data_IF_551885749670
#
_entry.id   IF_551885749670
#
_cell.length_a   1.000
_cell.length_b   1.000
_cell.length_c   1.000
_cell.angle_alpha   90.00
_cell.angle_beta   90.00
_cell.angle_gamma   90.00
#
_symmetry.space_group_name_H-M   'P 1'
#
loop_
_entity.id
_entity.type
_entity.pdbx_description
1 polymer ?
#
# COMPACT_ATOMS: atom_id res chain seq x y z
N UNK A 1 19.46 21.96 1.42
CA UNK A 1 20.59 21.29 1.03
C UNK A 1 19.97 19.60 0.71
N UNK A 2 19.91 18.81 2.15
CA UNK A 2 19.49 17.11 1.81
C UNK A 2 17.51 17.30 1.74
N UNK A 3 16.78 18.37 2.56
CA UNK A 3 15.59 17.95 2.30
C UNK A 3 15.25 18.73 0.83
N UNK A 4 15.87 19.71 -0.11
CA UNK A 4 15.89 20.14 -1.38
C UNK A 4 16.09 19.02 -2.51
N UNK A 5 17.23 18.38 -1.81
CA UNK A 5 17.49 16.91 -2.97
C UNK A 5 16.56 16.02 -2.69
N UNK A 6 15.89 15.58 -1.56
CA UNK A 6 14.72 14.78 -1.02
C UNK A 6 13.58 15.38 -2.09
N UNK A 7 13.33 16.21 -1.90
CA UNK A 7 11.72 17.14 -2.48
C UNK A 7 12.10 16.34 -3.76
N UNK A 8 13.25 17.18 -4.63
CA UNK A 8 13.83 17.28 -5.99
C UNK A 8 13.18 15.29 -7.03
N UNK A 9 13.99 14.69 -5.73
CA UNK A 9 13.64 13.20 -6.06
C UNK A 9 11.93 12.49 -6.07
N UNK A 10 11.63 13.42 -5.27
CA UNK A 10 9.57 12.99 -5.23
C UNK A 10 9.38 13.56 -6.28
N UNK A 11 9.81 14.48 -6.79
CA UNK A 11 8.92 15.84 -7.70
C UNK A 11 9.35 14.93 -8.86
N UNK A 12 10.53 14.48 -9.37
CA UNK A 12 10.86 13.70 -10.66
C UNK A 12 10.54 12.73 -10.30
N UNK A 13 9.99 11.67 -9.43
CA UNK A 13 9.32 10.57 -9.69
C UNK A 13 8.02 10.66 -9.68
N UNK A 14 7.42 11.65 -9.69
CA UNK A 14 5.84 12.05 -9.76
C UNK A 14 5.56 12.52 -11.35
N UNK A 15 7.12 13.63 -11.99
CA UNK A 15 6.87 14.06 -13.61
C UNK A 15 7.24 12.70 -14.05
N UNK A 16 7.69 11.94 -14.20
CA UNK A 16 7.93 10.61 -14.56
C UNK A 16 7.06 9.35 -14.68
N UNK A 17 5.82 9.73 -13.61
CA UNK A 17 5.26 8.33 -13.70
C UNK A 17 5.67 6.99 -12.98
N UNK A 18 6.67 7.61 -11.92
CA UNK A 18 7.66 6.48 -11.25
C UNK A 18 6.80 5.85 -10.40
N UNK A 19 6.62 4.47 -10.29
CA UNK A 19 6.07 3.66 -9.14
C UNK A 19 6.99 3.40 -7.46
N UNK A 20 8.34 3.24 -8.25
CA UNK A 20 9.40 2.72 -7.02
C UNK A 20 10.53 3.80 -7.75
N UNK A 21 11.24 3.81 -6.38
CA UNK A 21 12.53 5.07 -6.18
C UNK A 21 13.59 4.34 -5.30
N UNK A 22 14.77 4.00 -6.22
CA UNK A 22 15.77 3.02 -5.41
C UNK A 22 16.76 4.08 -5.26
N UNK A 23 17.10 3.67 -3.71
CA UNK A 23 18.68 4.22 -3.81
C UNK A 23 19.50 3.12 -3.59
N UNK A 24 20.46 2.84 -4.17
CA UNK A 24 21.28 1.28 -4.64
C UNK A 24 23.37 1.92 -4.48
N UNK A 25 23.24 1.11 -3.05
CA UNK A 25 24.55 1.51 -2.87
C UNK A 25 25.80 1.01 -3.72
N UNK A 26 26.92 1.62 -3.89
CA UNK A 26 27.35 1.33 -4.65
C UNK A 26 28.87 1.15 -3.99
N UNK A 27 30.22 1.26 -4.47
CA UNK A 27 31.89 0.97 -4.09
C UNK A 27 32.02 2.70 -3.44
N UNK A 28 31.83 3.33 -3.96
CA UNK A 28 32.10 4.65 -3.84
C UNK A 28 30.92 6.08 -3.81
N UNK A 29 29.58 5.34 -4.16
CA UNK A 29 29.01 6.42 -4.58
C UNK A 29 27.44 5.64 -4.15
N UNK A 30 26.04 6.24 -4.60
CA UNK A 30 24.88 5.97 -4.73
C UNK A 30 24.27 5.86 -6.32
N UNK A 31 23.26 5.32 -6.90
CA UNK A 31 23.06 5.28 -7.98
C UNK A 31 21.36 5.59 -7.29
N UNK A 32 20.79 6.26 -8.01
CA UNK A 32 19.32 6.34 -7.86
C UNK A 32 18.55 6.35 -9.55
N UNK A 33 17.80 5.14 -8.98
CA UNK A 33 17.03 4.49 -10.16
C UNK A 33 15.27 4.88 -9.74
N UNK A 34 14.61 4.54 -10.57
CA UNK A 34 13.57 5.07 -10.58
C UNK A 34 12.64 3.74 -11.75
N UNK A 35 11.41 3.02 -10.98
CA UNK A 35 11.12 2.29 -12.00
C UNK A 35 9.36 2.94 -12.86
N UNK A 36 9.78 2.97 -13.80
CA UNK A 36 8.01 3.26 -14.78
C UNK A 36 7.42 2.45 -15.66
N UNK A 37 6.35 1.52 -15.00
CA UNK A 37 6.06 0.41 -15.67
C UNK A 37 7.14 -0.65 -15.58
N UNK A 38 7.34 -1.35 -16.58
CA UNK A 38 8.22 -2.26 -16.39
C UNK A 38 9.46 -2.23 -16.03
N UNK A 39 9.73 -1.14 -16.98
CA UNK A 39 11.22 -0.65 -16.67
C UNK A 39 12.20 0.11 -15.61
N UNK A 40 12.95 -0.16 -15.31
CA UNK A 40 13.75 0.22 -13.95
C UNK A 40 14.69 1.35 -15.07
N UNK A 41 15.01 2.31 -14.25
CA UNK A 41 16.16 3.47 -15.20
C UNK A 41 16.81 3.96 -14.66
N UNK A 42 18.35 4.60 -14.33
CA UNK A 42 19.23 5.01 -14.49
C UNK A 42 18.68 6.13 -13.88
N UNK A 43 18.46 7.06 -12.98
CA UNK A 43 18.40 8.72 -13.13
C UNK A 43 19.35 9.53 -12.73
N UNK A 44 20.09 9.45 -11.55
CA UNK A 44 21.67 9.86 -11.23
C UNK A 44 22.38 8.99 -10.24
N UNK A 45 23.66 9.68 -10.34
CA UNK A 45 24.31 9.03 -9.26
C UNK A 45 24.89 10.41 -8.54
N UNK A 46 25.05 10.07 -6.42
CA UNK A 46 25.27 10.98 -6.46
C UNK A 46 26.58 10.33 -5.17
N UNK A 47 27.39 11.56 -4.65
CA UNK A 47 28.27 11.20 -3.56
C UNK A 47 27.66 10.54 -2.25
N UNK A 48 28.30 9.35 -1.88
CA UNK A 48 28.28 8.25 -0.76
C UNK A 48 27.32 9.16 0.51
N UNK A 49 27.64 10.23 1.04
CA UNK A 49 27.62 11.12 2.36
C UNK A 49 25.72 11.75 1.20
N UNK A 50 25.92 12.16 0.52
CA UNK A 50 24.80 12.90 0.18
C UNK A 50 23.31 11.76 0.22
N UNK A 51 23.67 10.79 -0.36
CA UNK A 51 22.31 10.02 -0.57
C UNK A 51 22.18 9.43 1.07
N UNK A 52 23.15 9.16 1.83
CA UNK A 52 22.96 8.28 2.89
C UNK A 52 22.23 9.46 4.07
N UNK A 53 22.53 11.04 3.50
CA UNK A 53 22.02 11.50 4.81
C UNK A 53 19.99 12.12 4.24
N UNK A 54 20.34 11.57 2.63
CA UNK A 54 18.43 12.07 2.42
C UNK A 54 17.78 10.41 2.26
N UNK A 55 18.79 9.24 2.72
CA UNK A 55 18.26 8.52 3.19
C UNK A 55 17.89 8.41 4.86
N UNK A 56 18.75 9.28 5.44
CA UNK A 56 18.08 9.43 7.41
C UNK A 56 17.42 10.68 7.11
N UNK A 57 16.95 11.04 6.25
CA UNK A 57 15.81 12.03 6.33
C UNK A 57 14.67 11.53 6.05
N UNK A 58 14.72 10.95 4.63
CA UNK A 58 12.97 9.93 4.69
C UNK A 58 12.71 8.90 6.26
N UNK A 59 13.64 8.26 6.47
CA UNK A 59 13.71 7.29 7.60
C UNK A 59 13.32 8.19 8.62
N UNK A 60 13.63 9.81 9.14
CA UNK A 60 13.02 10.15 9.97
C UNK A 60 11.28 10.41 10.09
N UNK A 61 11.36 11.34 8.41
CA UNK A 61 9.92 11.57 8.66
C UNK A 61 9.30 10.79 8.30
N UNK A 62 9.51 9.18 8.00
CA UNK A 62 8.89 7.97 8.05
C UNK A 62 9.03 7.19 9.75
N UNK A 63 9.08 7.83 10.59
CA UNK A 63 9.24 7.41 12.16
C UNK A 63 10.09 6.10 12.20
N UNK A 64 10.67 5.62 11.32
CA UNK A 64 11.55 4.41 11.77
C UNK A 64 12.74 4.94 12.40
N UNK A 65 14.04 3.43 12.96
CA UNK A 65 15.00 4.05 13.47
C UNK A 65 16.10 4.34 12.61
N UNK A 66 16.45 6.19 12.52
CA UNK A 66 17.45 6.60 11.43
C UNK A 66 18.75 5.56 11.94
N UNK A 67 19.28 5.21 13.11
CA UNK A 67 20.33 4.60 13.77
C UNK A 67 20.89 3.33 13.22
N UNK A 68 19.37 2.61 13.39
CA UNK A 68 19.56 1.24 12.67
C UNK A 68 20.14 0.98 11.04
N UNK A 69 21.00 0.62 10.85
CA UNK A 69 21.20 0.72 9.20
C UNK A 69 21.46 -1.10 8.51
N UNK A 70 21.39 -1.69 9.24
CA UNK A 70 21.66 -3.23 9.03
C UNK A 70 20.42 -4.08 8.86
N UNK A 71 19.59 -3.84 9.89
CA UNK A 71 17.69 -4.43 9.58
C UNK A 71 17.34 -3.95 8.95
N UNK A 72 16.63 -4.90 8.19
CA UNK A 72 15.52 -4.20 7.14
C UNK A 72 14.61 -3.60 8.40
N UNK A 73 14.06 -2.48 7.73
CA UNK A 73 12.76 -1.69 8.37
C UNK A 73 11.98 -1.33 7.76
N UNK A 74 10.75 -1.47 8.03
CA UNK A 74 9.21 -0.92 7.14
C UNK A 74 8.60 0.77 7.60
N UNK A 75 8.35 0.93 6.45
CA UNK A 75 7.53 2.57 7.23
C UNK A 75 6.78 3.28 6.05
N UNK A 76 5.95 3.88 6.81
CA UNK A 76 5.11 5.15 5.65
C UNK A 76 4.85 6.09 6.22
N UNK A 77 4.75 6.86 5.18
CA UNK A 77 4.33 8.56 5.55
C UNK A 77 3.97 8.95 4.69
N UNK A 78 3.38 10.41 5.03
CA UNK A 78 2.73 11.69 3.97
C UNK A 78 3.93 12.60 4.00
N UNK A 79 4.57 13.02 2.82
CA UNK A 79 5.68 13.72 2.20
C UNK A 79 5.34 15.07 2.16
N UNK A 80 5.31 16.12 2.40
CA UNK A 80 5.13 17.28 1.97
C UNK A 80 6.22 17.77 1.19
N UNK A 81 5.79 18.23 -0.21
CA UNK A 81 6.85 18.77 -1.04
C UNK A 81 6.06 19.96 -1.86
N UNK A 82 6.71 21.25 -1.71
CA UNK A 82 5.95 22.63 -1.48
C UNK A 82 4.34 22.28 -0.88
N UNK A 83 3.31 22.61 -1.91
CA UNK A 83 1.69 22.33 -1.75
C UNK A 83 1.19 20.92 -1.44
N UNK A 84 1.92 20.38 -2.15
CA UNK A 84 1.77 19.27 -2.26
C UNK A 84 2.10 17.89 -1.32
N UNK A 85 1.46 16.74 -1.46
CA UNK A 85 1.59 15.70 -0.11
C UNK A 85 1.69 14.42 -1.26
N UNK A 86 2.63 13.46 -0.97
CA UNK A 86 2.82 12.42 -1.57
C UNK A 86 2.91 11.42 -0.58
N UNK A 87 1.77 10.62 -0.69
CA UNK A 87 2.21 8.85 0.47
C UNK A 87 2.98 7.90 -0.42
N UNK A 88 3.88 7.68 0.57
CA UNK A 88 5.65 7.10 0.55
C UNK A 88 4.83 5.93 1.45
N UNK A 89 5.39 4.60 0.88
CA UNK A 89 6.33 3.36 1.75
C UNK A 89 7.49 3.02 1.49
N UNK A 90 8.15 3.00 2.44
CA UNK A 90 9.35 3.13 2.54
C UNK A 90 9.73 1.48 2.70
N UNK A 91 11.08 0.62 2.29
CA UNK A 91 11.35 -0.27 2.89
C UNK A 91 13.05 0.12 3.06
N UNK A 92 13.75 -0.48 3.68
CA UNK A 92 15.42 -0.38 4.01
C UNK A 92 15.74 -1.60 4.40
N UNK A 93 17.35 -1.56 4.50
CA UNK A 93 18.03 -3.06 4.44
C UNK A 93 19.26 -2.65 4.24
N UNK A 94 20.00 -2.82 5.07
CA UNK A 94 22.24 -2.82 5.00
C UNK A 94 22.88 -4.22 4.03
N UNK A 95 23.12 -3.52 3.16
CA UNK A 95 24.00 -4.67 2.62
C UNK A 95 25.20 -5.12 3.05
N UNK A 96 25.91 -6.10 2.66
CA UNK A 96 27.03 -7.13 3.40
C UNK A 96 28.06 -6.26 3.24
N UNK A 97 28.62 -4.76 2.81
CA UNK A 97 29.28 -3.56 3.71
C UNK A 97 28.64 -2.61 4.47
N UNK A 98 27.59 -3.00 5.33
CA UNK A 98 27.09 -2.21 5.53
C UNK A 98 26.17 -0.86 5.36
N UNK A 99 26.65 -0.35 4.05
CA UNK A 99 25.43 0.47 3.07
C UNK A 99 24.11 0.20 3.55
N UNK A 100 23.42 1.30 3.57
CA UNK A 100 22.24 1.03 3.34
C UNK A 100 21.81 1.22 2.07
N UNK A 101 20.51 0.84 1.84
CA UNK A 101 19.29 0.27 0.50
C UNK A 101 18.00 1.11 0.89
N UNK A 102 17.49 2.02 0.13
CA UNK A 102 16.38 2.50 0.53
C UNK A 102 15.52 2.41 -0.71
N UNK A 103 14.05 1.71 -0.87
CA UNK A 103 12.99 1.74 -2.23
C UNK A 103 11.67 2.44 -1.14
N UNK A 104 11.73 3.40 -2.07
CA UNK A 104 10.30 4.27 -1.98
C UNK A 104 9.39 3.85 -2.76
N UNK A 105 8.29 3.36 -2.71
CA UNK A 105 7.46 3.38 -3.40
C UNK A 105 6.17 4.44 -3.61
N UNK A 106 5.76 5.11 -4.39
CA UNK A 106 4.99 6.39 -4.21
C UNK A 106 3.30 5.45 -4.25
N UNK A 107 2.32 5.72 -3.31
CA UNK A 107 1.32 5.27 -3.27
C UNK A 107 0.53 7.04 -4.07
N UNK A 108 -0.68 6.69 -5.02
CA UNK A 108 -1.12 6.88 -6.17
C UNK A 108 -2.10 7.62 -5.52
N UNK A 109 -2.37 9.00 -4.92
CA UNK A 109 -3.05 9.60 -4.25
C UNK A 109 -4.36 10.45 -5.30
N UNK A 110 -3.90 10.13 -6.85
CA UNK A 110 -4.82 10.61 -7.45
C UNK A 110 -6.05 10.05 -8.05
N UNK A 111 -7.22 10.56 -8.08
CA UNK A 111 -8.45 10.21 -8.70
C UNK A 111 -7.92 9.81 -10.13
N UNK A 112 -7.78 8.79 -10.49
CA UNK A 112 -7.05 8.34 -11.78
C UNK A 112 -8.63 7.88 -12.85
N UNK A 113 -8.88 8.51 -13.68
CA UNK A 113 -9.94 8.30 -14.76
C UNK A 113 -10.09 6.68 -14.60
N UNK A 114 -10.83 5.96 -13.86
CA UNK A 114 -10.82 4.12 -13.95
C UNK A 114 -11.69 3.83 -15.25
N UNK A 115 -10.90 3.27 -16.22
CA UNK A 115 -11.42 2.35 -17.17
C UNK A 115 -11.62 1.17 -16.57
N UNK A 116 -12.85 0.64 -16.08
CA UNK A 116 -13.11 -0.66 -16.26
C UNK A 116 -13.63 -1.59 -17.66
N UNK A 117 -13.11 -2.74 -18.05
CA UNK A 117 -13.13 -3.71 -19.24
C UNK A 117 -14.97 -4.09 -19.09
N UNK A 118 -15.71 -3.61 -18.21
CA UNK A 118 -16.96 -3.72 -17.64
C UNK A 118 -17.88 -2.46 -18.08
N UNK A 119 -18.64 -2.24 -18.74
CA UNK A 119 -19.27 -0.73 -19.02
C UNK A 119 -20.44 -0.31 -18.14
N UNK A 120 -21.05 -1.51 -16.68
CA UNK A 120 -22.25 -1.25 -15.64
C UNK A 120 -21.92 -1.45 -14.54
N UNK A 121 -21.10 -0.57 -14.09
CA UNK A 121 -20.93 -0.82 -12.32
C UNK A 121 -22.31 -1.15 -11.74
N UNK A 122 -23.46 -0.67 -12.11
CA UNK A 122 -24.53 -1.22 -11.52
C UNK A 122 -25.27 -2.42 -11.53
N UNK A 123 -25.06 -2.94 -12.91
CA UNK A 123 -25.00 -4.09 -13.10
C UNK A 123 -24.39 -5.64 -12.34
N UNK A 124 -23.51 -4.84 -11.79
CA UNK A 124 -22.63 -5.83 -11.21
C UNK A 124 -22.86 -5.51 -9.53
N UNK A 125 -22.93 -4.33 -9.46
CA UNK A 125 -23.53 -3.94 -7.96
C UNK A 125 -24.43 -4.68 -7.01
N UNK A 126 -25.73 -5.01 -7.71
CA UNK A 126 -26.35 -5.43 -7.20
C UNK A 126 -26.57 -7.33 -6.66
N UNK A 127 -25.23 -7.56 -7.29
CA UNK A 127 -24.75 -8.96 -6.63
C UNK A 127 -23.76 -8.50 -5.30
N UNK A 128 -23.22 -7.59 -5.57
CA UNK A 128 -22.82 -7.30 -4.04
C UNK A 128 -22.79 -6.93 -3.03
N UNK A 129 -24.67 -6.55 -3.11
CA UNK A 129 -24.94 -6.15 -2.02
C UNK A 129 -25.71 -7.37 -0.96
N UNK A 130 -25.36 -8.69 -1.23
CA UNK A 130 -25.73 -9.79 -0.55
C UNK A 130 -24.97 -10.10 0.62
N UNK A 131 -25.14 -10.59 1.52
CA UNK A 131 -24.37 -10.60 2.85
C UNK A 131 -23.38 -11.75 2.20
N UNK A 132 -22.33 -11.91 2.69
CA UNK A 132 -21.07 -12.93 2.06
C UNK A 132 -19.69 -12.62 2.16
N UNK A 133 -18.96 -13.44 1.52
CA UNK A 133 -17.61 -12.80 1.38
C UNK A 133 -17.40 -13.06 0.02
N UNK A 134 -17.03 -11.93 -0.38
CA UNK A 134 -16.79 -11.22 -1.94
C UNK A 134 -15.17 -11.89 -1.86
N UNK A 135 -14.64 -12.37 -2.65
CA UNK A 135 -13.29 -12.69 -3.04
C UNK A 135 -12.55 -11.99 -4.63
N UNK A 136 -11.92 -10.75 -4.47
CA UNK A 136 -11.32 -10.15 -5.84
C UNK A 136 -9.87 -10.74 -6.22
N UNK A 137 -10.29 -11.73 -7.27
CA UNK A 137 -9.09 -12.80 -7.23
C UNK A 137 -8.62 -12.46 -8.18
N UNK A 138 -6.66 -12.14 -8.93
CA UNK A 138 -5.94 -12.08 -10.41
C UNK A 138 -4.59 -11.92 -9.88
N UNK A 139 -3.47 -11.92 -10.81
CA UNK A 139 -2.53 -11.02 -10.14
C UNK A 139 -2.46 -9.93 -9.73
N UNK A 140 -0.94 -10.04 -9.45
CA UNK A 140 -0.46 -8.36 -8.89
C UNK A 140 -0.55 -7.38 -9.60
N UNK A 141 -1.09 -6.72 -9.80
CA UNK A 141 -1.50 -5.21 -10.53
C UNK A 141 -3.18 -5.05 -11.67
N UNK A 142 -3.20 -6.25 -11.21
CA UNK A 142 -4.84 -6.61 -12.21
C UNK A 142 -5.51 -5.54 -11.59
N UNK A 143 -5.51 -4.59 -10.80
CA UNK A 143 -6.80 -3.85 -10.19
C UNK A 143 -7.77 -4.04 -9.10
N UNK A 144 -7.68 -5.25 -8.58
CA UNK A 144 -7.86 -6.31 -7.61
C UNK A 144 -8.51 -4.68 -6.39
N UNK A 145 -7.59 -4.31 -5.80
CA UNK A 145 -7.59 -3.36 -4.81
C UNK A 145 -8.39 -2.16 -5.50
N UNK A 146 -8.58 -1.83 -6.41
CA UNK A 146 -8.85 -0.57 -7.20
C UNK A 146 -10.80 -0.62 -7.52
N UNK A 147 -11.18 -2.17 -8.23
CA UNK A 147 -12.21 -2.24 -7.86
C UNK A 147 -12.81 -2.82 -6.58
N UNK A 148 -12.23 -2.99 -5.99
CA UNK A 148 -12.65 -3.10 -4.37
C UNK A 148 -13.30 -2.49 -3.74
N UNK A 149 -12.56 -1.11 -3.80
CA UNK A 149 -12.19 0.47 -3.34
C UNK A 149 -13.47 0.60 -3.99
N UNK A 150 -13.65 1.25 -5.49
CA UNK A 150 -14.48 1.57 -6.28
C UNK A 150 -16.51 0.70 -5.58
N UNK A 151 -16.11 -0.49 -5.95
CA UNK A 151 -17.55 -1.22 -5.40
C UNK A 151 -17.42 -0.55 -4.24
N UNK A 152 -17.08 -0.64 -3.05
CA UNK A 152 -17.34 -0.02 -1.49
C UNK A 152 -18.08 1.47 -1.74
N UNK A 153 -16.89 2.00 -2.13
CA UNK A 153 -17.58 3.42 -2.62
C UNK A 153 -19.05 3.60 -2.89
N UNK A 154 -19.19 3.04 -4.50
CA UNK A 154 -20.27 3.31 -5.09
C UNK A 154 -21.80 2.42 -4.55
N UNK A 155 -21.27 1.41 -3.44
CA UNK A 155 -22.74 0.47 -2.90
C UNK A 155 -23.05 0.76 -1.44
N UNK A 156 -22.21 1.20 -0.83
CA UNK A 156 -21.96 1.31 0.22
C UNK A 156 -21.68 2.64 0.91
N UNK A 157 -22.32 3.57 0.07
CA UNK A 157 -22.50 5.09 0.34
C UNK A 157 -23.08 5.23 1.59
N UNK A 158 -23.20 5.86 2.70
CA UNK A 158 -23.51 6.63 4.04
C UNK A 158 -23.91 5.11 4.71
N UNK A 159 -23.42 3.94 4.27
CA UNK A 159 -22.90 3.01 5.51
C UNK A 159 -21.61 2.60 6.03
N UNK A 160 -21.99 1.87 7.29
CA UNK A 160 -20.51 2.28 7.94
C UNK A 160 -19.61 0.99 7.44
N UNK A 161 -18.48 1.33 6.44
CA UNK A 161 -17.86 1.14 6.08
C UNK A 161 -16.29 0.68 6.74
N UNK A 162 -15.91 0.01 7.23
CA UNK A 162 -14.68 -0.58 7.57
C UNK A 162 -13.39 -1.38 7.00
N UNK A 163 -11.98 -1.07 6.62
CA UNK A 163 -11.04 -1.46 6.08
C UNK A 163 -9.92 -2.15 7.24
N UNK A 164 -9.27 -3.24 6.80
CA UNK A 164 -7.74 -3.66 7.53
C UNK A 164 -7.39 -4.03 5.88
N UNK A 165 -5.85 -3.06 6.44
CA UNK A 165 -5.22 -3.12 4.99
C UNK A 165 -3.58 -3.26 5.41
N UNK A 166 -2.84 -3.84 4.33
CA UNK A 166 -1.36 -3.61 5.23
C UNK A 166 -0.20 -3.24 3.69
N UNK A 167 -0.07 -1.62 4.01
CA UNK A 167 -0.64 -0.77 4.42
C UNK A 167 -1.62 -0.16 3.75
N UNK A 168 -2.56 0.81 3.67
CA UNK A 168 -3.72 1.50 3.19
C UNK A 168 -3.23 2.21 2.08
N UNK A 169 -3.27 1.67 1.07
CA UNK A 169 -3.04 2.00 -0.11
C UNK A 169 -3.56 3.17 -1.32
N UNK A 170 -5.13 2.93 -0.74
CA UNK A 170 -5.94 4.17 -1.63
C UNK A 170 -6.79 4.95 -0.07
N UNK A 171 -6.76 5.89 -0.12
CA UNK A 171 -7.15 6.77 1.47
C UNK A 171 -8.60 7.30 0.79
N UNK A 172 -9.35 7.42 1.45
CA UNK A 172 -10.91 7.67 1.76
C UNK A 172 -11.26 7.77 2.51
N UNK A 173 -11.99 9.36 2.84
CA UNK A 173 -12.45 9.63 3.71
C UNK A 173 -13.70 9.40 4.46
N UNK A 174 -14.51 8.53 3.78
CA UNK A 174 -15.81 8.09 3.89
C UNK A 174 -15.73 6.76 4.90
N UNK A 175 -14.93 5.99 4.60
CA UNK A 175 -14.61 5.30 5.57
C UNK A 175 -13.70 4.87 6.79
N UNK A 176 -13.68 4.42 7.58
CA UNK A 176 -12.72 3.85 8.84
C UNK A 176 -11.37 2.49 8.34
N UNK A 177 -10.16 3.39 8.08
CA UNK A 177 -9.47 2.54 7.64
C UNK A 177 -8.58 1.93 8.39
N UNK A 178 -8.18 0.89 8.78
CA UNK A 178 -7.23 0.24 9.89
C UNK A 178 -6.07 -0.07 9.30
N UNK A 179 -4.74 -0.18 9.83
CA UNK A 179 -3.85 -0.53 9.60
C UNK A 179 -3.11 -1.36 10.01
N UNK A 180 -2.16 -2.56 9.59
CA UNK A 180 -1.83 -3.36 10.59
C UNK A 180 -0.31 -3.04 10.85
N UNK A 181 -0.48 -3.19 12.37
CA UNK A 181 1.19 -3.05 12.95
C UNK A 181 1.16 -3.83 14.21
N UNK A 182 2.16 -5.03 13.72
CA UNK A 182 2.14 -6.32 14.50
C UNK A 182 3.44 -5.87 15.83
N UNK A 183 4.07 -4.74 15.56
CA UNK A 183 4.78 -4.09 16.98
C UNK A 183 4.15 -3.69 17.96
N UNK A 184 2.92 -3.60 17.78
CA UNK A 184 1.81 -3.04 18.86
C UNK A 184 0.56 -4.06 18.46
N UNK A 185 0.86 -5.47 18.21
CA UNK A 185 -0.46 -6.43 18.43
C UNK A 185 -1.36 -6.32 17.50
N UNK A 186 -1.80 -5.17 16.29
CA UNK A 186 -2.64 -4.83 15.64
C UNK A 186 -2.53 -6.03 14.32
N UNK A 187 -2.89 -7.13 14.33
CA UNK A 187 -2.41 -8.38 13.47
C UNK A 187 -4.14 -8.29 13.16
N UNK A 188 -4.34 -8.92 11.91
CA UNK A 188 -5.54 -9.27 11.05
C UNK A 188 -6.26 -9.79 11.78
N UNK A 189 -6.36 -10.53 12.97
CA UNK A 189 -6.96 -11.50 13.55
C UNK A 189 -8.19 -10.56 14.39
N UNK A 190 -6.86 -9.77 15.18
CA UNK A 190 -7.56 -8.59 16.15
C UNK A 190 -7.93 -7.43 15.75
N UNK A 191 -7.62 -7.22 14.86
CA UNK A 191 -8.47 -6.17 13.64
C UNK A 191 -9.95 -6.22 13.27
N UNK A 192 -9.87 -7.67 13.04
CA UNK A 192 -10.87 -8.32 12.45
C UNK A 192 -12.14 -8.36 13.27
N UNK A 193 -11.91 -9.25 14.56
CA UNK A 193 -12.53 -8.36 16.45
C UNK A 193 -13.06 -8.25 17.06
N UNK A 194 -12.30 -7.07 16.04
CA UNK A 194 -12.49 -5.41 17.13
C UNK A 194 -13.40 -4.52 15.95
N UNK A 195 -12.99 -5.08 14.84
CA UNK A 195 -14.13 -4.27 13.62
C UNK A 195 -15.72 -4.83 13.68
N UNK A 196 -15.67 -6.14 14.09
CA UNK A 196 -17.15 -6.80 14.02
C UNK A 196 -18.12 -6.09 15.21
N UNK A 197 -17.44 -5.75 16.19
CA UNK A 197 -17.75 -4.48 17.41
C UNK A 197 -18.41 -3.22 17.48
N UNK A 198 -17.87 -2.96 15.99
CA UNK A 198 -18.28 -1.27 15.05
C UNK A 198 -19.35 -1.91 14.04
N UNK A 199 -20.01 -2.79 14.32
CA UNK A 199 -20.82 -3.47 13.54
C UNK A 199 -21.22 -3.24 11.72
N UNK A 200 -20.02 -2.99 11.18
CA UNK A 200 -19.75 -2.45 9.65
C UNK A 200 -20.88 -3.65 8.83
N UNK A 201 -21.25 -2.79 8.31
CA UNK A 201 -22.18 -2.79 7.07
C UNK A 201 -21.23 -3.81 5.85
N UNK A 202 -20.12 -3.41 5.74
CA UNK A 202 -19.13 -3.83 4.77
C UNK A 202 -17.83 -3.68 5.56
N UNK A 203 -17.32 -5.01 5.73
CA UNK A 203 -15.43 -5.14 6.17
C UNK A 203 -14.52 -5.35 4.84
N UNK A 204 -13.76 -4.25 4.42
CA UNK A 204 -12.71 -4.84 3.98
C UNK A 204 -11.48 -5.52 4.06
N UNK A 205 -10.70 -6.63 3.80
CA UNK A 205 -9.63 -7.20 4.59
C UNK A 205 -8.88 -6.91 3.55
N UNK A 206 -7.48 -6.44 3.14
CA UNK A 206 -6.79 -5.99 2.02
C UNK A 206 -6.66 -6.90 1.29
N UNK A 207 -6.24 -8.36 2.11
CA UNK A 207 -5.42 -9.62 1.80
C UNK A 207 -5.37 -10.58 1.99
N UNK A 208 -5.20 -12.14 1.94
CA UNK A 208 -5.55 -12.92 2.13
C UNK A 208 -4.41 -13.55 2.11
N UNK A 209 -3.29 -13.97 3.00
CA UNK A 209 -2.03 -13.83 2.28
C UNK A 209 -1.66 -15.74 3.11
N UNK A 210 -2.36 -16.15 3.97
CA UNK A 210 -2.16 -17.33 5.01
C UNK A 210 -3.73 -17.75 5.53
N UNK A 211 -3.31 -19.18 5.82
CA UNK A 211 -4.65 -19.90 6.56
C UNK A 211 -4.84 -18.88 7.54
N UNK A 212 -4.47 -18.94 8.20
CA UNK A 212 -5.04 -18.23 9.44
C UNK A 212 -6.02 -16.70 8.99
N UNK A 213 -5.41 -15.85 8.60
CA UNK A 213 -6.02 -14.53 7.85
C UNK A 213 -7.53 -15.29 7.24
N UNK A 214 -7.48 -16.71 6.61
CA UNK A 214 -8.81 -16.74 5.48
C UNK A 214 -9.56 -17.46 6.57
N UNK A 215 -9.34 -17.96 7.89
CA UNK A 215 -10.11 -18.52 8.80
C UNK A 215 -10.91 -16.86 9.49
N UNK A 216 -9.68 -16.03 9.86
CA UNK A 216 -10.67 -14.90 9.68
C UNK A 216 -11.97 -14.62 8.83
N UNK A 217 -11.54 -14.23 7.95
CA UNK A 217 -12.35 -13.57 6.93
C UNK A 217 -13.29 -14.04 6.66
N UNK A 218 -13.58 -15.70 6.81
CA UNK A 218 -14.53 -16.74 6.73
C UNK A 218 -15.32 -16.56 7.78
N UNK A 219 -14.57 -16.42 8.77
CA UNK A 219 -15.77 -16.18 10.13
C UNK A 219 -16.40 -14.67 10.53
N UNK A 220 -15.62 -13.93 9.82
CA UNK A 220 -16.24 -12.65 9.71
C UNK A 220 -17.57 -12.52 8.63
N UNK A 221 -17.71 -13.46 7.74
CA UNK A 221 -18.74 -13.33 6.90
C UNK A 221 -19.82 -14.04 7.02
N UNK A 222 -19.90 -14.85 8.60
CA UNK A 222 -20.67 -15.39 8.85
C UNK A 222 -21.14 -14.67 9.72
N UNK A 223 -20.93 -13.87 10.42
CA UNK A 223 -21.51 -13.03 11.58
C UNK A 223 -22.49 -11.99 11.01
N UNK A 224 -22.90 -11.80 9.69
CA UNK A 224 -24.10 -11.33 9.32
C UNK A 224 -23.26 -9.79 8.29
N UNK A 225 -21.74 -9.34 7.96
CA UNK A 225 -21.75 -8.48 7.56
C UNK A 225 -21.27 -8.37 6.22
N UNK A 226 -21.15 -8.12 5.11
CA UNK A 226 -20.50 -8.30 3.95
C UNK A 226 -19.53 -8.09 4.06
N UNK A 227 -18.71 -8.74 3.72
CA UNK A 227 -16.54 -9.22 3.99
C UNK A 227 -16.03 -9.00 2.00
N UNK A 228 -15.01 -7.81 2.17
CA UNK A 228 -14.86 -8.07 0.62
C UNK A 228 -13.13 -8.59 1.12
N UNK A 229 -12.24 -9.29 0.07
CA UNK A 229 -10.83 -9.40 0.26
C UNK A 229 -10.36 -9.78 -0.86
N UNK A 230 -9.05 -9.17 -1.10
CA UNK A 230 -8.69 -9.75 -2.27
C UNK A 230 -7.54 -11.14 -2.32
N UNK A 231 -7.38 -11.91 -3.25
CA UNK A 231 -6.60 -13.19 -2.76
C UNK A 231 -5.29 -13.48 -4.07
N UNK A 232 -4.54 -13.48 -4.19
CA UNK A 232 -3.63 -13.91 -4.98
C UNK A 232 -3.83 -15.59 -5.92
N UNK A 233 -4.30 -15.19 -6.70
CA UNK A 233 -4.87 -16.63 -7.84
C UNK A 233 -4.77 -16.09 -9.75
N UNK A 234 -4.33 -17.20 -10.13
CA UNK A 234 -3.83 -17.42 -11.45
C UNK A 234 -5.58 -17.53 -12.07
N UNK A 235 -6.38 -18.31 -11.72
CA UNK A 235 -7.80 -18.87 -12.00
C UNK A 235 -8.82 -19.03 -10.58
N UNK A 236 -10.16 -19.13 -10.76
CA UNK A 236 -10.63 -19.55 -10.19
C UNK A 236 -10.46 -20.52 -8.68
N UNK A 237 -9.81 -21.31 -9.89
CA UNK A 237 -9.87 -22.84 -9.47
C UNK A 237 -8.20 -23.02 -8.34
N UNK A 238 -7.40 -21.94 -8.33
CA UNK A 238 -6.16 -21.43 -7.50
C UNK A 238 -6.94 -20.77 -5.90
N UNK A 239 -7.83 -20.58 -5.95
CA UNK A 239 -8.26 -19.67 -5.10
C UNK A 239 -8.72 -21.23 -3.44
N UNK A 240 -8.97 -22.01 -3.95
CA UNK A 240 -9.17 -23.39 -3.49
C UNK A 240 -8.05 -24.12 -2.51
#
# INVERSE_FOLDING_TARGET
>A
MVQEIAQKIIETAKEKKAQDIYFIPKEKSYELHMRVGDERCLVDSYEFDVLAAVISHFKFVAGINVGEKRRSQLGSCDYQHGEKVSSLRLSTVGDYRGHESLVIRLLHDEEQDLHFWFQDMNELGEQYRQRGLYLFAGPVGSGKTTLMHELAKSLFKGQQVMSIEDPVEIKQDDMLQLQLNEAIGLTYENLIKLSLRHRPDLLIIGEIRDSETARAVVRASLTGATVFSTIHAKSIRGVY
#
